data_IF_986792956902
#
_entry.id   IF_986792956902
#
_cell.length_a   1.000
_cell.length_b   1.000
_cell.length_c   1.000
_cell.angle_alpha   90.00
_cell.angle_beta   90.00
_cell.angle_gamma   90.00
#
_symmetry.space_group_name_H-M   'P 1'
#
loop_
_entity.id
_entity.type
_entity.pdbx_description
1 polymer ?
#
# COMPACT_ATOMS: atom_id res chain seq x y z
N UNK A 1 18.90 13.95 1.58
CA UNK A 1 17.12 13.95 2.27
C UNK A 1 16.42 14.97 2.98
N UNK A 2 16.18 16.18 2.81
CA UNK A 2 15.44 16.73 3.74
C UNK A 2 14.50 16.37 4.43
N UNK A 3 14.28 16.98 5.28
CA UNK A 3 13.22 17.01 6.73
C UNK A 3 11.41 16.91 5.71
N UNK A 4 11.12 17.56 4.43
CA UNK A 4 9.96 17.25 4.04
C UNK A 4 10.07 15.78 3.17
N UNK A 5 11.44 15.06 2.47
CA UNK A 5 11.16 13.86 1.86
C UNK A 5 11.05 12.91 2.74
N UNK A 6 11.76 13.17 3.49
CA UNK A 6 11.38 12.19 5.37
C UNK A 6 10.46 11.62 5.78
N UNK A 7 9.78 12.97 6.02
CA UNK A 7 7.83 12.73 6.21
C UNK A 7 7.33 12.37 5.40
N UNK A 8 7.54 12.66 4.24
CA UNK A 8 6.84 12.19 2.81
C UNK A 8 7.02 10.31 3.09
N UNK A 9 8.12 10.29 2.97
CA UNK A 9 8.91 8.98 3.06
C UNK A 9 8.32 7.72 4.26
N UNK A 10 8.15 8.39 5.43
CA UNK A 10 7.23 8.47 6.13
C UNK A 10 5.54 7.71 6.64
N UNK A 11 5.19 8.85 6.21
CA UNK A 11 3.83 8.41 5.40
C UNK A 11 3.21 7.73 4.59
N UNK A 12 4.02 7.92 3.57
CA UNK A 12 4.00 6.70 2.58
C UNK A 12 3.90 5.08 3.20
N UNK A 13 4.87 4.97 4.08
CA UNK A 13 5.69 3.80 4.84
C UNK A 13 4.07 3.39 5.28
N UNK A 14 3.83 3.87 5.86
CA UNK A 14 2.62 4.15 7.09
C UNK A 14 1.39 3.87 6.70
N UNK A 15 1.36 4.38 5.25
CA UNK A 15 -0.29 4.29 4.49
C UNK A 15 -0.14 2.71 3.97
N UNK A 16 1.28 2.02 3.47
CA UNK A 16 1.87 1.00 2.95
C UNK A 16 1.18 -0.37 3.44
N UNK A 17 1.59 0.15 5.08
CA UNK A 17 0.99 -0.64 6.01
C UNK A 17 -0.44 -0.76 6.29
N UNK A 18 -0.65 0.08 6.32
CA UNK A 18 -2.40 0.38 6.22
C UNK A 18 -3.45 -0.54 5.05
N UNK A 19 -3.09 -0.20 3.91
CA UNK A 19 -3.13 -0.68 2.34
C UNK A 19 -3.03 -2.15 2.49
N UNK A 20 -1.98 -2.55 3.38
CA UNK A 20 -1.73 -4.35 3.51
C UNK A 20 -2.33 -4.92 4.80
N UNK A 21 -2.79 -4.29 5.68
CA UNK A 21 -3.43 -4.65 6.89
C UNK A 21 -5.09 -5.27 6.22
N UNK A 22 -5.26 -3.57 6.21
CA UNK A 22 -7.11 -4.05 5.03
C UNK A 22 -7.09 -4.92 3.99
N UNK A 23 -6.05 -4.73 3.22
CA UNK A 23 -6.06 -5.64 2.50
C UNK A 23 -6.30 -7.32 3.10
N UNK A 24 -5.52 -7.74 3.50
CA UNK A 24 -5.64 -8.91 4.32
C UNK A 24 -6.68 -9.23 5.31
N UNK A 25 -7.39 -8.24 6.13
CA UNK A 25 -8.72 -8.11 6.74
C UNK A 25 -9.82 -8.37 5.91
N UNK A 26 -9.88 -7.58 4.65
CA UNK A 26 -10.81 -7.56 3.77
C UNK A 26 -10.51 -9.02 3.02
N UNK A 27 -9.72 -10.10 2.91
CA UNK A 27 -9.35 -11.27 2.27
C UNK A 27 -10.21 -12.21 3.37
N UNK A 28 -10.18 -12.25 4.80
CA UNK A 28 -10.60 -12.84 5.82
C UNK A 28 -11.73 -13.13 5.78
N UNK A 29 -12.63 -11.74 5.69
CA UNK A 29 -14.13 -11.75 5.78
C UNK A 29 -14.77 -12.30 4.59
N UNK A 30 -13.81 -11.70 3.56
CA UNK A 30 -14.25 -12.41 2.30
C UNK A 30 -14.80 -14.18 2.61
N UNK A 31 -13.50 -14.81 3.14
CA UNK A 31 -13.51 -16.12 3.34
C UNK A 31 -15.09 -16.30 4.26
N UNK A 32 -15.12 -15.82 4.97
CA UNK A 32 -16.02 -15.90 6.36
C UNK A 32 -17.59 -15.74 5.01
N UNK A 33 -17.98 -14.61 4.76
CA UNK A 33 -18.76 -14.48 4.14
C UNK A 33 -19.22 -15.36 2.85
N UNK A 34 -18.24 -16.48 1.96
CA UNK A 34 -18.23 -17.29 1.16
C UNK A 34 -18.49 -18.97 2.07
N UNK A 35 -17.95 -19.17 3.04
CA UNK A 35 -18.43 -19.83 4.00
C UNK A 35 -20.28 -20.11 4.95
N UNK A 36 -20.69 -19.10 5.21
CA UNK A 36 -21.83 -18.33 5.38
C UNK A 36 -22.57 -18.12 3.78
N UNK A 37 -22.33 -18.75 2.80
CA UNK A 37 -23.12 -18.39 1.21
C UNK A 37 -23.63 -16.98 0.98
N UNK A 38 -22.81 -15.91 1.36
CA UNK A 38 -22.98 -14.99 0.74
C UNK A 38 -22.27 -14.53 0.12
N UNK A 39 -21.73 -15.27 -1.47
CA UNK A 39 -21.27 -15.13 -2.19
C UNK A 39 -20.80 -14.00 -2.78
N UNK A 40 -21.77 -12.95 -3.14
CA UNK A 40 -21.80 -11.40 -3.21
C UNK A 40 -21.11 -10.56 -2.86
N UNK A 41 -21.35 -10.69 -1.25
CA UNK A 41 -20.48 -10.30 -0.37
C UNK A 41 -19.06 -10.35 -0.51
N UNK A 42 -18.33 -11.85 -0.38
CA UNK A 42 -17.44 -12.22 -0.52
C UNK A 42 -16.61 -11.76 -1.93
N UNK A 43 -17.25 -11.44 -2.83
CA UNK A 43 -16.81 -11.10 -4.05
C UNK A 43 -16.59 -9.70 -4.25
N UNK A 44 -17.41 -8.88 -3.21
CA UNK A 44 -17.32 -7.85 -3.28
C UNK A 44 -15.44 -7.32 -2.40
N UNK A 45 -15.87 -8.04 -1.05
CA UNK A 45 -14.65 -8.08 0.08
C UNK A 45 -13.26 -8.39 -0.65
N UNK A 46 -13.19 -9.11 -1.94
CA UNK A 46 -12.28 -9.81 -2.53
C UNK A 46 -11.69 -8.65 -3.56
N UNK A 47 -12.87 -8.33 -3.90
CA UNK A 47 -12.06 -6.96 -5.11
C UNK A 47 -11.93 -5.63 -4.00
N UNK A 48 -12.49 -5.42 -3.18
CA UNK A 48 -11.74 -4.14 -2.06
C UNK A 48 -10.12 -5.02 -1.61
N UNK A 49 -10.22 -5.66 -1.16
CA UNK A 49 -9.00 -6.40 -0.81
C UNK A 49 -7.94 -6.00 -2.39
N UNK A 50 -8.33 -6.31 -3.17
CA UNK A 50 -7.43 -5.92 -4.29
C UNK A 50 -6.76 -5.09 -4.40
N UNK A 51 -7.99 -4.08 -4.70
CA UNK A 51 -7.90 -3.02 -4.87
C UNK A 51 -6.65 -2.46 -3.71
N UNK A 52 -7.17 -2.69 -2.94
CA UNK A 52 -5.97 -2.58 -0.95
C UNK A 52 -4.76 -2.90 -2.09
N UNK A 53 -4.40 -3.84 -1.86
CA UNK A 53 -3.07 -4.25 -2.32
C UNK A 53 -2.55 -3.61 -3.90
N UNK A 54 -3.24 -3.32 -4.58
CA UNK A 54 -2.79 -2.47 -5.85
C UNK A 54 -2.07 -1.41 -5.40
N UNK A 55 -2.80 -0.69 -4.34
CA UNK A 55 -2.53 0.85 -4.14
C UNK A 55 -1.18 0.71 -3.11
N UNK A 56 -1.03 -0.45 -2.13
CA UNK A 56 -0.21 -0.02 -1.67
C UNK A 56 1.14 -0.98 -2.51
N UNK A 57 1.17 -1.28 -3.46
CA UNK A 57 2.39 -1.96 -4.77
C UNK A 57 2.60 -0.51 -5.16
N UNK A 58 1.71 0.61 -5.69
CA UNK A 58 2.14 1.72 -6.55
C UNK A 58 2.74 2.83 -5.25
N UNK A 59 2.29 2.60 -3.83
CA UNK A 59 2.80 3.80 -3.10
C UNK A 59 4.80 3.03 -2.90
N UNK A 60 4.65 1.89 -3.18
CA UNK A 60 5.92 0.84 -2.95
C UNK A 60 6.52 1.46 -4.15
N UNK A 61 6.10 1.92 -4.97
CA UNK A 61 6.99 2.46 -6.68
C UNK A 61 7.15 3.61 -6.35
N UNK A 62 6.61 4.36 -5.51
CA UNK A 62 6.52 5.68 -5.62
C UNK A 62 7.51 6.16 -4.38
N UNK A 63 7.89 5.46 -3.46
CA UNK A 63 8.74 5.21 -2.02
C UNK A 63 10.36 5.37 -2.64
N UNK A 64 10.66 4.21 -3.80
CA UNK A 64 11.60 3.86 -4.33
C UNK A 64 12.07 4.49 -5.36
N UNK A 65 11.00 5.64 -5.89
CA UNK A 65 11.09 6.56 -6.95
C UNK A 65 11.77 7.75 -5.88
N UNK A 66 11.12 7.92 -4.86
CA UNK A 66 11.66 9.08 -4.16
C UNK A 66 12.93 8.80 -3.66
N UNK A 67 13.26 7.65 -2.91
CA UNK A 67 15.02 6.65 -2.62
C UNK A 67 15.65 7.54 -3.64
N UNK A 68 15.87 7.07 -4.96
CA UNK A 68 16.40 6.89 -6.28
C UNK A 68 16.87 9.01 -6.67
N UNK A 69 15.69 9.51 -6.36
CA UNK A 69 15.84 10.90 -6.80
C UNK A 69 16.37 11.55 -5.49
N UNK A 70 16.38 11.07 -4.06
CA UNK A 70 17.13 12.04 -3.14
C UNK A 70 18.72 11.25 -3.10
N UNK A 71 18.95 10.19 -3.51
CA UNK A 71 20.24 10.27 -3.87
C UNK A 71 20.66 10.65 -5.10
N UNK A 72 20.51 10.76 -6.42
CA UNK A 72 20.98 11.60 -7.41
C UNK A 72 21.26 12.92 -7.20
N UNK A 73 20.27 13.73 -5.95
CA UNK A 73 20.63 14.80 -5.56
C UNK A 73 21.48 15.23 -4.55
N UNK A 74 22.02 14.04 -3.68
CA UNK A 74 23.43 14.22 -2.86
C UNK A 74 24.28 13.49 -3.67
N UNK A 75 24.86 12.86 -5.35
CA UNK A 75 26.01 12.89 -5.76
C UNK A 75 25.86 13.64 -6.90
N UNK A 76 25.70 14.33 -7.10
CA UNK A 76 25.65 15.31 -8.82
C UNK A 76 25.48 16.97 -8.00
N UNK A 77 26.33 17.04 -6.37
CA UNK A 77 26.66 18.04 -6.24
C UNK A 77 28.01 18.99 -5.52
N UNK A 78 28.98 17.92 -6.73
CA UNK A 78 30.48 17.77 -6.36
C UNK A 78 30.92 18.85 -7.43
#
# INVERSE_FOLDING_TARGET
MTDGHRRLADAMIAEIVEQESMAHELAEFADLMEADDHLATAATFRSMSRSRRVKGMELRGNLAALEVANHDATEGGG
#
